data_IF_377049880292
#
_entry.id   IF_377049880292
#
_cell.length_a   1.000
_cell.length_b   1.000
_cell.length_c   1.000
_cell.angle_alpha   90.00
_cell.angle_beta   90.00
_cell.angle_gamma   90.00
#
_symmetry.space_group_name_H-M   'P 1'
#
loop_
_entity.id
_entity.type
_entity.pdbx_description
1 polymer ?
#
# COMPACT_ATOMS: atom_id res chain seq x y z
N UNK A 1 7.89 10.09 -23.40
CA UNK A 1 7.88 11.08 -22.16
C UNK A 1 7.00 10.64 -21.30
N UNK A 2 7.90 10.28 -20.21
CA UNK A 2 7.37 9.86 -18.86
C UNK A 2 6.04 10.84 -18.76
N UNK A 3 4.46 10.14 -18.51
CA UNK A 3 3.87 11.00 -17.69
C UNK A 3 3.23 10.79 -16.74
N UNK A 4 3.13 11.65 -15.75
CA UNK A 4 3.01 11.26 -14.20
C UNK A 4 1.51 11.78 -13.45
N UNK A 5 0.98 11.09 -13.24
CA UNK A 5 -0.47 11.83 -12.20
C UNK A 5 -0.28 11.28 -11.00
N UNK A 6 -1.12 12.33 -10.40
CA UNK A 6 -1.78 11.95 -8.87
C UNK A 6 -2.82 11.95 -8.94
N UNK A 7 -3.56 10.80 -7.81
CA UNK A 7 -4.90 10.80 -7.44
C UNK A 7 -5.16 11.57 -5.82
N UNK A 8 -6.04 12.71 -5.97
CA UNK A 8 -6.08 13.24 -3.68
C UNK A 8 -7.62 12.75 -4.00
N UNK A 9 -7.45 12.56 -2.83
CA UNK A 9 -9.16 13.05 -2.29
C UNK A 9 -9.36 14.57 -2.10
N UNK A 10 -10.79 14.43 -1.50
CA UNK A 10 -11.68 16.06 -1.15
C UNK A 10 -10.67 16.79 -0.35
N UNK A 11 -9.98 15.97 0.99
CA UNK A 11 -8.80 16.59 1.51
C UNK A 11 -7.63 17.02 1.02
N UNK A 12 -7.30 16.79 -0.30
CA UNK A 12 -6.13 17.20 -1.00
C UNK A 12 -4.80 15.93 -0.64
N UNK A 13 -5.08 14.99 0.46
CA UNK A 13 -4.37 13.47 0.31
C UNK A 13 -4.53 12.69 -0.97
N UNK A 14 -2.50 12.57 -1.58
CA UNK A 14 -2.14 11.42 -2.28
C UNK A 14 -2.45 10.21 -1.63
N UNK A 15 -3.91 9.75 -2.47
CA UNK A 15 -4.33 8.51 -2.58
C UNK A 15 -3.86 7.75 -3.41
N UNK A 16 -3.48 7.96 -5.23
CA UNK A 16 -2.93 7.10 -6.03
C UNK A 16 -1.73 8.02 -6.47
N UNK A 17 -1.16 6.90 -7.06
CA UNK A 17 0.35 7.04 -7.74
C UNK A 17 0.21 6.55 -9.50
N UNK A 18 0.36 7.40 -10.38
CA UNK A 18 0.58 6.34 -11.58
C UNK A 18 1.60 6.75 -12.44
N UNK A 19 2.51 6.42 -12.91
CA UNK A 19 3.14 7.03 -14.24
C UNK A 19 3.03 5.76 -15.55
N UNK A 20 3.10 6.80 -16.77
CA UNK A 20 2.48 5.77 -18.11
C UNK A 20 3.92 6.15 -18.78
N UNK A 21 4.75 5.26 -19.76
CA UNK A 21 5.98 5.64 -20.64
C UNK A 21 5.31 6.06 -22.24
N UNK A 22 3.84 6.83 -22.07
CA UNK A 22 3.96 7.28 -23.25
C UNK A 22 3.09 8.72 -23.12
N UNK A 23 2.64 8.84 -24.02
CA UNK A 23 1.99 10.55 -23.81
C UNK A 23 0.42 9.68 -23.64
N UNK A 24 0.20 9.70 -22.64
CA UNK A 24 -0.74 9.16 -22.19
C UNK A 24 -2.28 10.37 -22.31
N UNK A 25 -3.05 10.31 -23.31
CA UNK A 25 -3.98 11.49 -23.61
C UNK A 25 -5.22 11.59 -22.44
N UNK A 26 -5.56 10.63 -21.88
CA UNK A 26 -6.50 10.24 -21.05
C UNK A 26 -6.34 9.86 -20.04
N UNK A 27 -6.49 10.57 -18.81
CA UNK A 27 -6.25 9.64 -17.21
C UNK A 27 -7.31 9.02 -17.29
N UNK A 28 -7.22 8.03 -16.27
CA UNK A 28 -8.22 7.32 -15.46
C UNK A 28 -9.20 8.63 -14.44
N UNK A 29 -10.34 8.00 -14.25
CA UNK A 29 -11.37 8.89 -13.30
C UNK A 29 -10.51 9.54 -11.71
N UNK A 30 -10.15 10.66 -11.52
CA UNK A 30 -9.82 11.10 -10.34
C UNK A 30 -7.91 10.94 -10.18
N UNK A 31 -7.67 10.99 -11.36
CA UNK A 31 -6.19 11.65 -11.58
C UNK A 31 -5.47 12.43 -12.90
N UNK A 32 -4.96 13.28 -12.06
CA UNK A 32 -4.69 14.58 -12.69
C UNK A 32 -2.87 14.67 -12.87
N UNK A 33 -2.56 14.95 -13.85
CA UNK A 33 -1.26 15.08 -14.63
C UNK A 33 -0.67 15.90 -13.95
N UNK A 34 0.66 15.45 -13.04
CA UNK A 34 1.89 16.30 -12.73
C UNK A 34 3.19 16.19 -12.79
N UNK A 35 3.72 17.04 -12.53
CA UNK A 35 5.25 17.53 -13.26
C UNK A 35 5.98 16.23 -12.30
N UNK A 36 7.20 16.22 -12.46
CA UNK A 36 8.05 15.27 -12.03
C UNK A 36 8.65 15.29 -10.84
N UNK A 37 9.00 16.49 -10.44
CA UNK A 37 9.14 16.95 -8.79
C UNK A 37 7.92 17.01 -8.02
N UNK A 38 6.57 17.35 -8.23
CA UNK A 38 5.11 17.08 -7.91
C UNK A 38 4.93 15.76 -7.44
N UNK A 39 5.33 14.83 -8.29
CA UNK A 39 5.07 13.39 -8.21
C UNK A 39 6.18 12.55 -6.92
N UNK A 40 7.64 13.41 -7.13
CA UNK A 40 8.40 12.51 -5.97
C UNK A 40 7.76 12.84 -4.47
N UNK A 41 7.78 14.21 -4.49
CA UNK A 41 7.33 14.47 -3.23
C UNK A 41 5.74 13.89 -2.85
N UNK A 42 4.80 13.66 -3.79
CA UNK A 42 3.47 13.28 -3.46
C UNK A 42 3.61 11.57 -3.01
N UNK A 43 4.87 11.06 -3.70
CA UNK A 43 5.52 9.46 -3.46
C UNK A 43 5.91 9.31 -2.26
N UNK A 44 6.39 10.12 -1.33
CA UNK A 44 7.46 10.31 -0.14
C UNK A 44 6.29 10.49 0.38
N UNK A 45 5.22 11.28 0.55
CA UNK A 45 4.01 11.63 1.32
C UNK A 45 3.08 10.50 1.33
N UNK A 46 2.22 9.56 0.52
CA UNK A 46 1.96 8.59 0.13
C UNK A 46 2.55 7.36 0.42
N UNK A 47 3.74 7.12 0.68
CA UNK A 47 4.73 5.85 1.44
C UNK A 47 4.50 6.33 2.83
N UNK A 48 4.82 7.60 3.75
CA UNK A 48 4.99 7.63 5.08
C UNK A 48 2.83 7.25 4.88
N UNK A 49 1.98 7.45 4.56
CA UNK A 49 1.02 6.70 4.43
C UNK A 49 0.75 5.37 4.61
N UNK A 50 0.81 4.88 3.48
CA UNK A 50 1.49 3.48 3.39
C UNK A 50 1.92 2.40 4.97
N UNK A 51 3.30 3.24 5.09
CA UNK A 51 4.01 3.05 6.19
C UNK A 51 3.37 3.04 7.71
N UNK A 52 2.27 3.87 7.89
CA UNK A 52 1.48 4.28 9.22
C UNK A 52 0.25 3.28 8.71
N UNK A 53 -0.20 2.85 8.03
CA UNK A 53 -1.38 1.86 7.54
C UNK A 53 -0.73 0.75 7.37
N UNK A 54 0.39 0.30 7.50
CA UNK A 54 1.15 -0.90 7.66
C UNK A 54 1.75 -1.45 8.66
N UNK A 55 1.74 -0.76 9.45
CA UNK A 55 2.11 -0.37 11.25
C UNK A 55 0.64 -0.85 12.06
N UNK A 56 -0.01 -0.37 11.39
CA UNK A 56 -2.18 -0.27 12.05
C UNK A 56 -2.16 -1.90 11.43
N UNK A 57 -1.96 -2.48 10.46
CA UNK A 57 -2.42 -3.86 9.87
C UNK A 57 -1.09 -4.86 10.65
N UNK A 58 0.06 -4.65 10.82
CA UNK A 58 0.83 -5.36 11.87
C UNK A 58 0.08 -5.53 13.11
N UNK A 59 0.03 -4.28 13.61
CA UNK A 59 -0.22 -4.22 14.95
C UNK A 59 -1.38 -5.37 15.12
N UNK A 60 -2.21 -5.18 14.13
CA UNK A 60 -3.38 -6.21 13.98
C UNK A 60 -3.49 -7.91 14.14
N UNK A 61 -2.57 -7.96 12.92
CA UNK A 61 -1.82 -9.21 12.63
C UNK A 61 -1.54 -9.90 13.91
N UNK A 62 -0.81 -9.48 14.66
CA UNK A 62 0.26 -9.37 15.82
C UNK A 62 -1.20 -10.08 16.67
N UNK A 63 -2.01 -9.24 17.05
CA UNK A 63 -3.34 -9.41 17.92
C UNK A 63 -3.95 -10.79 17.27
N UNK A 64 -4.27 -11.01 16.23
CA UNK A 64 -4.82 -12.18 15.64
C UNK A 64 -4.00 -13.62 15.34
N UNK A 65 -2.99 -13.45 16.09
CA UNK A 65 -1.85 -14.45 15.79
C UNK A 65 -1.93 -14.61 17.37
N UNK A 66 -2.04 -14.19 18.18
CA UNK A 66 -2.16 -14.57 19.84
C UNK A 66 -3.38 -14.97 19.93
N UNK A 67 -4.46 -14.81 19.33
CA UNK A 67 -5.86 -15.41 18.81
C UNK A 67 -5.87 -16.91 18.51
N UNK A 68 -5.20 -16.71 17.26
CA UNK A 68 -5.16 -18.21 16.54
C UNK A 68 -3.59 -18.88 16.95
N UNK A 69 -3.38 -18.76 18.22
CA UNK A 69 -2.64 -19.53 18.31
C UNK A 69 -3.29 -20.19 19.95
N UNK A 70 -4.06 -19.49 20.43
CA UNK A 70 -4.74 -19.52 21.62
C UNK A 70 -5.73 -20.45 21.18
N UNK A 71 -6.58 -20.13 20.16
CA UNK A 71 -7.30 -21.67 19.32
C UNK A 71 -6.60 -22.67 19.00
N UNK A 72 -5.32 -23.08 19.05
CA UNK A 72 -4.92 -23.96 17.99
C UNK A 72 -4.26 -24.06 17.19
N UNK A 73 -4.63 -23.27 16.00
CA UNK A 73 -4.38 -22.50 14.88
C UNK A 73 -2.91 -22.07 14.16
N UNK A 74 -2.67 -22.48 13.41
CA UNK A 74 -1.05 -21.79 13.17
C UNK A 74 -1.22 -21.14 12.03
N UNK A 75 -0.43 -20.11 11.82
CA UNK A 75 0.06 -19.06 10.38
C UNK A 75 0.66 -19.80 9.58
N UNK A 76 -0.35 -19.51 8.66
CA UNK A 76 -0.21 -20.31 7.29
C UNK A 76 0.88 -19.70 6.21
N UNK A 77 1.78 -19.90 4.87
CA UNK A 77 2.94 -19.29 4.36
C UNK A 77 1.94 -18.33 3.97
N UNK A 78 0.74 -18.07 3.84
CA UNK A 78 -0.13 -17.37 3.41
C UNK A 78 0.34 -16.00 3.71
N UNK A 79 0.24 -15.83 5.41
CA UNK A 79 -0.04 -15.18 6.52
C UNK A 79 1.48 -14.51 6.81
N UNK A 80 2.18 -15.60 6.36
CA UNK A 80 3.84 -14.95 6.75
C UNK A 80 3.76 -14.30 5.71
N UNK A 81 3.77 -14.24 4.46
CA UNK A 81 3.91 -13.68 3.23
C UNK A 81 3.70 -11.87 3.39
N UNK A 82 2.36 -12.03 3.90
CA UNK A 82 1.57 -10.85 4.07
C UNK A 82 2.11 -10.53 5.06
N UNK A 83 2.74 -10.59 6.43
CA UNK A 83 3.37 -9.73 7.34
C UNK A 83 4.55 -9.37 6.81
N UNK A 84 5.28 -10.26 5.92
CA UNK A 84 6.49 -10.08 5.06
C UNK A 84 6.68 -8.67 4.87
N UNK A 85 5.38 -8.50 3.84
CA UNK A 85 5.14 -7.58 2.79
C UNK A 85 4.88 -6.40 3.86
N UNK A 86 3.99 -6.70 4.37
CA UNK A 86 3.51 -5.21 5.49
C UNK A 86 4.98 -5.20 6.18
N UNK A 87 6.36 -5.62 6.93
CA UNK A 87 7.43 -5.09 7.18
C UNK A 87 7.70 -4.50 6.54
N UNK A 88 8.15 -4.77 5.14
CA UNK A 88 9.04 -4.49 3.79
C UNK A 88 8.13 -2.80 3.83
N UNK A 89 7.22 -2.65 3.71
CA UNK A 89 6.44 -0.95 3.71
C UNK A 89 6.35 -0.51 4.92
N UNK A 90 6.44 -1.09 5.85
CA UNK A 90 6.49 -0.20 7.39
C UNK A 90 8.10 0.27 7.43
N UNK A 91 9.07 -0.43 7.35
CA UNK A 91 10.54 -0.31 7.03
C UNK A 91 10.56 0.89 6.11
N UNK A 92 10.04 0.64 5.29
CA UNK A 92 10.31 1.37 4.07
C UNK A 92 10.98 1.11 2.89
N UNK A 93 11.58 -0.17 3.35
CA UNK A 93 12.48 -1.09 2.03
C UNK A 93 11.55 -1.18 0.62
N UNK A 94 10.29 -1.29 0.89
CA UNK A 94 9.54 -1.42 -0.06
C UNK A 94 9.13 -0.09 -0.37
N UNK A 95 9.54 0.85 -1.79
CA UNK A 95 9.15 1.76 -2.31
C UNK A 95 8.54 1.68 -3.45
N UNK A 96 7.79 0.75 -4.43
CA UNK A 96 7.28 0.07 -5.02
C UNK A 96 5.48 -0.62 -4.95
N UNK A 97 5.52 -0.47 -3.41
CA UNK A 97 4.32 -0.71 -3.47
C UNK A 97 3.30 0.14 -3.37
N UNK A 98 1.85 0.65 -4.29
CA UNK A 98 0.92 1.36 -4.31
C UNK A 98 -0.46 0.89 -3.69
N UNK A 99 -0.07 0.24 -2.61
CA UNK A 99 -1.46 -0.21 -2.13
C UNK A 99 -0.81 -1.36 -0.82
N UNK A 100 -1.55 -1.35 0.31
CA UNK A 100 -1.25 -2.15 1.05
C UNK A 100 -1.44 -3.53 0.53
N UNK A 101 -0.97 -4.78 0.76
CA UNK A 101 -1.60 -6.18 0.39
C UNK A 101 -2.37 -6.21 1.10
N UNK A 102 -3.80 -7.16 0.19
CA UNK A 102 -4.47 -7.85 0.85
C UNK A 102 -4.40 -8.89 2.22
N UNK A 103 -5.37 -8.50 2.90
CA UNK A 103 -5.37 -9.53 4.37
C UNK A 103 -6.00 -11.13 3.87
N UNK A 104 -4.86 -12.40 3.88
CA UNK A 104 -5.10 -13.26 3.20
C UNK A 104 -6.56 -13.57 4.15
N UNK A 105 -7.63 -13.60 3.39
CA UNK A 105 -9.00 -13.84 3.65
C UNK A 105 -8.73 -15.70 4.72
N UNK A 106 -9.58 -15.05 5.36
CA UNK A 106 -9.46 -16.76 6.53
C UNK A 106 -10.65 -17.83 5.29
N UNK A 107 -9.86 -18.71 5.20
CA UNK A 107 -10.47 -19.20 4.68
C UNK A 107 -11.09 -20.18 5.68
N UNK A 108 -11.76 -19.85 5.77
CA UNK A 108 -12.96 -20.75 6.76
C UNK A 108 -13.44 -21.92 6.10
N UNK A 109 -13.47 -22.49 5.40
CA UNK A 109 -13.85 -23.79 5.01
C UNK A 109 -14.61 -23.68 3.30
#
# INVERSE_FOLDING_TARGET
MTVYALEKNASGSVIGLASWSDDKTAFPDGFVSCTADEYASAKSTFMNSLKDQAIGALTYARGEAALAVAMGNTFGPQTRAYVSALQEIADGTDTTSTALPAAPASTST
#
